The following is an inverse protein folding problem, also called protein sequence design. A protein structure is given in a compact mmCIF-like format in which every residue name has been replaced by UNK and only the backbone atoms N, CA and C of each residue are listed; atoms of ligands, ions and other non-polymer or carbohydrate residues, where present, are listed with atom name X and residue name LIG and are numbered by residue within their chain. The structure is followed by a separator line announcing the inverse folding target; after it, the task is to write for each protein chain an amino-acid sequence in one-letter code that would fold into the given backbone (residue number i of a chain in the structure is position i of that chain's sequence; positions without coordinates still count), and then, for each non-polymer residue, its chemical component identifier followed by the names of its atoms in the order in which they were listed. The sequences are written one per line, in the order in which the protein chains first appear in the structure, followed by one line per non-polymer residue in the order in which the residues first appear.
data_IF_054390169247
#
_entry.id   IF_054390169247
#
_cell.length_a   1.000
_cell.length_b   1.000
_cell.length_c   1.000
_cell.angle_alpha   90.00
_cell.angle_beta   90.00
_cell.angle_gamma   90.00
#
_symmetry.space_group_name_H-M   'P 1'
#
loop_
_entity.id
_entity.type
_entity.pdbx_description
1 polymer ?
#
# COMPACT_ATOMS: atom_id res chain seq x y z
N UNK A 1 9.73 -0.29 -5.54
CA UNK A 1 10.64 -1.47 -4.57
C UNK A 1 10.73 -3.08 -5.67
N UNK A 2 12.46 -3.13 -5.53
CA UNK A 2 12.29 -4.69 -6.78
C UNK A 2 12.82 -5.55 -6.72
N UNK A 3 12.48 -6.64 -6.33
CA UNK A 3 12.65 -8.61 -6.32
C UNK A 3 13.63 -8.35 -6.12
N UNK A 4 14.75 -7.09 -6.12
CA UNK A 4 16.23 -7.14 -6.00
C UNK A 4 17.03 -6.73 -4.79
N UNK A 5 15.32 -6.17 -4.01
CA UNK A 5 15.81 -6.01 -2.13
C UNK A 5 16.42 -4.30 -2.37
N UNK A 6 16.39 -3.86 -3.62
CA UNK A 6 16.44 -2.28 -3.51
C UNK A 6 15.77 -0.93 -3.34
N UNK A 7 15.92 -0.11 -3.06
CA UNK A 7 15.05 0.81 -2.86
C UNK A 7 16.13 2.11 -3.87
N UNK A 8 15.22 2.84 -4.76
CA UNK A 8 16.08 4.16 -5.35
C UNK A 8 15.25 5.11 -5.60
N UNK A 9 15.58 6.24 -4.94
CA UNK A 9 14.75 7.54 -4.65
C UNK A 9 15.50 8.39 -6.19
N UNK A 10 14.40 8.67 -6.50
CA UNK A 10 14.77 9.33 -7.93
C UNK A 10 14.04 10.81 -7.54
N UNK A 11 14.94 12.32 -8.53
CA UNK A 11 14.09 13.17 -8.59
C UNK A 11 13.30 13.52 -9.53
N UNK A 12 12.06 13.86 -9.08
CA UNK A 12 10.89 13.35 -10.60
C UNK A 12 11.14 14.46 -11.64
N UNK A 13 11.59 16.06 -10.48
CA UNK A 13 11.58 16.96 -11.93
C UNK A 13 13.17 16.78 -12.99
N UNK A 14 13.58 16.27 -12.37
CA UNK A 14 15.40 16.43 -12.86
C UNK A 14 15.79 14.89 -13.63
N UNK A 15 15.12 13.87 -13.12
CA UNK A 15 15.17 12.08 -13.08
C UNK A 15 15.79 11.87 -12.87
N UNK A 16 16.90 12.12 -12.31
CA UNK A 16 18.27 12.06 -11.02
C UNK A 16 18.26 10.84 -10.44
N UNK A 17 18.74 9.88 -10.55
CA UNK A 17 18.75 8.88 -9.17
C UNK A 17 19.24 10.26 -7.54
N UNK A 18 18.74 9.88 -7.00
CA UNK A 18 18.74 11.22 -5.61
C UNK A 18 19.77 9.46 -4.22
N UNK A 19 19.35 8.47 -4.38
CA UNK A 19 19.48 7.68 -3.31
C UNK A 19 19.35 6.10 -4.21
N UNK A 20 20.40 5.10 -3.51
CA UNK A 20 20.19 3.64 -3.92
C UNK A 20 20.50 3.62 -2.02
N UNK A 21 19.35 2.40 -1.92
CA UNK A 21 19.17 1.75 -0.49
C UNK A 21 19.02 0.30 -0.78
N UNK A 22 20.02 -0.73 -0.51
CA UNK A 22 20.23 -2.17 -0.94
C UNK A 22 20.59 -2.71 0.44
N UNK A 23 19.36 -3.50 0.75
CA UNK A 23 19.01 -4.88 1.91
C UNK A 23 19.03 -5.65 1.69
N UNK A 24 19.97 -6.71 0.94
CA UNK A 24 19.57 -8.18 0.28
C UNK A 24 18.98 -9.11 1.59
N UNK A 25 19.84 -9.19 2.79
CA UNK A 25 19.06 -10.51 3.11
C UNK A 25 18.41 -10.45 4.20
N UNK A 26 16.93 -9.25 3.44
CA UNK A 26 15.67 -9.27 4.31
C UNK A 26 14.62 -9.74 3.03
N UNK A 27 15.30 -9.76 2.21
CA UNK A 27 14.57 -10.36 0.50
C UNK A 27 13.91 -9.40 0.09
N UNK A 28 12.86 -9.76 -1.09
CA UNK A 28 12.01 -8.53 -2.10
C UNK A 28 11.36 -7.91 -1.01
N UNK A 29 11.32 -6.29 -1.53
CA UNK A 29 10.74 -5.75 -0.72
C UNK A 29 9.04 -5.68 -1.08
N UNK A 30 8.28 -5.77 -0.55
CA UNK A 30 6.60 -6.53 -0.68
C UNK A 30 5.92 -4.98 -0.55
N UNK A 31 5.86 -4.09 0.33
CA UNK A 31 5.45 -3.14 0.51
C UNK A 31 6.30 -1.57 0.78
N UNK A 32 5.72 -0.20 0.41
CA UNK A 32 6.47 0.65 0.96
C UNK A 32 5.15 2.02 1.19
N UNK A 33 5.48 3.02 2.35
CA UNK A 33 4.65 3.98 2.10
C UNK A 33 5.63 5.24 3.38
N UNK A 34 4.97 6.39 2.69
CA UNK A 34 5.77 7.59 3.12
C UNK A 34 5.23 7.73 4.72
N UNK A 35 6.15 8.55 5.18
CA UNK A 35 5.75 8.48 7.03
C UNK A 35 6.63 10.10 7.30
N UNK A 36 5.61 10.43 8.58
CA UNK A 36 6.35 11.88 8.78
C UNK A 36 6.39 11.25 10.44
N UNK A 37 7.91 11.67 11.31
CA UNK A 37 8.43 11.66 12.35
C UNK A 37 7.75 12.04 13.36
N UNK A 38 8.43 13.74 13.08
CA UNK A 38 8.58 14.87 14.08
C UNK A 38 6.93 15.95 13.57
N UNK A 39 6.74 16.56 14.24
CA UNK A 39 6.26 17.98 14.05
C UNK A 39 6.65 18.93 12.81
N UNK A 40 7.76 19.06 12.64
CA UNK A 40 7.97 19.88 11.32
C UNK A 40 8.73 19.62 10.33
N UNK A 41 7.45 18.91 9.67
CA UNK A 41 7.46 18.21 8.45
C UNK A 41 8.98 17.29 7.97
N UNK A 42 8.82 16.43 8.96
CA UNK A 42 10.05 15.62 9.15
C UNK A 42 9.92 14.44 8.40
N UNK A 43 10.33 14.28 7.00
CA UNK A 43 9.56 13.01 6.28
C UNK A 43 10.87 12.07 6.17
N UNK A 44 10.17 10.75 6.12
CA UNK A 44 10.34 9.06 6.62
C UNK A 44 9.43 8.92 5.37
N UNK A 45 10.41 7.78 5.18
CA UNK A 45 9.67 6.27 4.12
C UNK A 45 10.01 4.97 5.27
N UNK A 46 8.94 4.13 5.75
CA UNK A 46 8.57 2.67 6.16
C UNK A 46 8.73 1.85 4.70
N UNK A 47 9.44 0.79 4.67
CA UNK A 47 9.19 -0.42 3.71
C UNK A 47 9.56 -1.76 4.74
N UNK A 48 8.03 -2.51 3.97
CA UNK A 48 8.18 -3.58 4.07
C UNK A 48 9.26 -5.30 3.72
N UNK A 49 9.52 -6.15 4.01
CA UNK A 49 10.10 -7.11 3.49
C UNK A 49 9.38 -8.37 3.36
N UNK A 50 10.28 -9.22 2.71
CA UNK A 50 9.82 -10.90 2.42
C UNK A 50 9.89 -11.24 4.04
N UNK A 51 11.15 -10.86 4.66
CA UNK A 51 11.17 -11.69 5.83
C UNK A 51 10.34 -11.14 7.05
N UNK A 52 9.18 -10.59 6.74
CA UNK A 52 8.62 -9.48 7.90
C UNK A 52 9.10 -8.69 8.61
N UNK A 53 9.82 -8.55 7.97
CA UNK A 53 11.05 -7.16 8.96
C UNK A 53 10.24 -5.44 8.00
N UNK A 54 9.83 -4.64 8.85
CA UNK A 54 9.58 -3.07 8.62
C UNK A 54 10.82 -2.53 8.99
N UNK A 55 10.91 -1.46 7.93
CA UNK A 55 12.41 -0.59 8.11
C UNK A 55 12.07 0.75 7.93
N UNK A 56 12.47 1.58 9.31
CA UNK A 56 12.04 3.09 9.23
C UNK A 56 13.33 3.79 8.97
N UNK A 57 13.33 4.68 7.47
CA UNK A 57 14.17 5.53 6.90
C UNK A 57 13.74 7.41 7.38
N UNK A 58 14.43 8.14 7.90
CA UNK A 58 14.48 9.51 8.32
C UNK A 58 15.19 10.29 7.39
N UNK A 59 15.22 11.12 6.69
CA UNK A 59 15.48 12.42 5.80
C UNK A 59 16.55 12.80 6.75
N UNK A 60 17.79 13.38 6.30
CA UNK A 60 18.44 14.19 7.38
C UNK A 60 19.07 15.59 6.57
N UNK A 61 19.82 16.38 7.53
CA UNK A 61 20.03 17.82 6.76
C UNK A 61 20.49 17.96 5.66
N UNK A 62 21.30 16.98 5.29
CA UNK A 62 22.10 16.46 3.99
C UNK A 62 21.35 15.80 2.59
N UNK A 63 19.96 15.95 2.76
CA UNK A 63 18.73 15.79 2.14
C UNK A 63 19.10 13.92 2.17
N UNK A 64 19.70 13.19 2.45
CA UNK A 64 19.52 12.10 2.29
C UNK A 64 18.67 11.00 3.13
N UNK A 65 18.24 9.90 2.94
CA UNK A 65 17.59 9.02 4.19
C UNK A 65 18.24 8.09 4.93
N UNK A 66 18.01 8.29 5.82
CA UNK A 66 19.07 7.32 6.72
C UNK A 66 18.05 6.51 8.07
N UNK A 67 18.74 5.56 8.23
CA UNK A 67 17.85 3.97 8.19
C UNK A 67 18.05 4.63 10.03
N UNK A 68 16.86 4.50 10.74
CA UNK A 68 15.94 4.21 12.00
C UNK A 68 16.00 3.21 13.28
N UNK A 69 15.30 2.53 12.44
CA UNK A 69 15.04 1.38 13.24
C UNK A 69 14.67 0.35 12.17
N UNK A 70 14.31 -0.87 12.74
CA UNK A 70 13.76 -1.88 12.15
C UNK A 70 12.76 -2.98 13.05
N UNK A 71 12.01 -3.16 12.81
CA UNK A 71 10.91 -4.06 13.26
C UNK A 71 10.48 -5.58 13.07
N UNK A 72 10.50 -6.35 13.22
CA UNK A 72 10.16 -8.08 12.70
C UNK A 72 8.66 -7.74 13.43
N UNK A 73 7.90 -7.33 12.63
CA UNK A 73 6.18 -7.00 12.43
C UNK A 73 5.50 -8.61 12.39
N UNK A 74 6.11 -9.32 11.51
CA UNK A 74 5.32 -10.49 10.82
C UNK A 74 6.23 -11.70 10.81
N UNK A 75 5.77 -13.17 10.55
CA UNK A 75 6.31 -13.97 10.81
C UNK A 75 6.70 -14.41 8.99
N UNK A 76 6.55 -13.64 8.30
CA UNK A 76 6.59 -13.84 6.75
C UNK A 76 6.13 -12.22 6.19
N UNK A 77 5.81 -12.04 4.60
CA UNK A 77 6.11 -11.09 3.90
C UNK A 77 4.82 -10.14 4.15
N UNK A 78 5.92 -8.83 4.26
CA UNK A 78 5.03 -7.87 4.32
C UNK A 78 3.93 -7.41 2.74
N UNK A 79 2.93 -7.77 2.87
CA UNK A 79 2.07 -7.57 1.83
C UNK A 79 1.39 -6.37 1.61
N UNK A 80 1.57 -5.14 2.66
CA UNK A 80 0.77 -4.22 2.79
C UNK A 80 1.47 -3.27 3.47
N UNK A 81 1.45 -1.73 3.61
CA UNK A 81 2.02 -1.00 4.53
C UNK A 81 1.09 0.47 4.12
N UNK A 82 0.53 1.10 5.29
CA UNK A 82 0.10 2.17 5.26
C UNK A 82 0.88 3.06 6.44
N UNK A 83 0.33 4.52 6.03
CA UNK A 83 0.93 5.58 7.53
C UNK A 83 -0.67 6.37 7.66
N UNK A 84 -0.97 6.37 8.74
CA UNK A 84 -1.95 7.78 9.31
C UNK A 84 -1.23 8.62 10.31
N UNK A 85 -0.99 10.19 9.36
CA UNK A 85 -0.67 11.23 9.63
C UNK A 85 -1.37 11.76 10.90
N UNK A 86 -2.34 11.67 10.95
CA UNK A 86 -3.18 12.16 12.20
C UNK A 86 -2.87 11.66 13.59
N UNK A 87 -2.81 10.33 13.70
CA UNK A 87 -2.58 9.69 15.12
C UNK A 87 -1.17 8.94 15.11
N UNK A 88 -0.09 9.15 13.99
CA UNK A 88 1.21 8.69 13.71
C UNK A 88 0.91 7.66 13.85
N UNK A 89 0.72 6.77 12.71
CA UNK A 89 0.28 5.04 12.87
C UNK A 89 0.81 4.39 12.01
N UNK A 90 1.21 3.33 11.74
CA UNK A 90 1.55 2.55 10.81
C UNK A 90 0.86 1.28 10.86
N UNK A 91 0.20 0.72 9.73
CA UNK A 91 -0.74 -0.54 9.54
C UNK A 91 -0.01 -1.26 8.91
N UNK A 92 0.40 -2.79 9.05
CA UNK A 92 1.13 -3.10 7.86
C UNK A 92 -0.24 -4.85 8.31
N UNK A 93 0.21 -5.01 7.11
CA UNK A 93 -0.55 -6.86 6.86
C UNK A 93 0.58 -8.25 6.41
N UNK A 94 1.26 -8.95 7.00
CA UNK A 94 1.97 -10.02 6.53
C UNK A 94 1.50 -11.20 7.45
N UNK A 95 1.46 -12.33 6.31
CA UNK A 95 0.86 -13.45 6.48
C UNK A 95 -0.70 -13.86 6.81
N UNK A 96 -1.55 -13.00 6.51
CA UNK A 96 -2.68 -12.62 6.91
C UNK A 96 -3.41 -11.82 7.90
N UNK A 97 -2.36 -11.67 9.20
CA UNK A 97 -2.41 -11.35 10.09
C UNK A 97 -1.99 -9.40 10.22
N UNK A 98 -3.12 -8.75 10.47
CA UNK A 98 -2.94 -7.24 10.24
C UNK A 98 -2.20 -6.47 11.87
N UNK A 99 -1.68 -5.62 11.83
CA UNK A 99 -1.25 -4.97 13.48
C UNK A 99 -1.03 -3.44 13.10
N UNK A 100 -1.49 -2.84 14.02
CA UNK A 100 -1.19 -1.43 13.85
C UNK A 100 -0.12 -0.90 14.92
N UNK A 101 0.59 0.04 14.86
CA UNK A 101 1.81 0.53 15.36
C UNK A 101 1.67 2.44 15.59
N UNK A 102 1.98 2.13 16.60
CA UNK A 102 2.59 3.67 16.82
C UNK A 102 3.96 3.84 16.64
N UNK A 103 4.01 4.83 15.54
CA UNK A 103 5.27 5.31 15.29
C UNK A 103 6.04 6.27 16.48
N UNK A 104 6.80 6.30 16.84
CA UNK A 104 7.82 7.49 17.61
C UNK A 104 8.11 8.39 17.01
N UNK A 105 9.07 9.66 17.27
CA UNK A 105 9.92 10.87 16.76
C UNK A 105 10.92 10.07 16.58
N UNK A 106 11.65 9.00 16.70
CA UNK A 106 12.81 8.68 16.81
C UNK A 106 12.46 7.10 15.49
N UNK A 107 11.50 6.93 15.38
CA UNK A 107 11.09 5.93 14.19
C UNK A 107 10.70 4.52 14.96
N UNK A 108 10.97 4.46 16.06
CA UNK A 108 10.46 3.11 16.78
C UNK A 108 9.54 2.79 16.53
N UNK A 109 8.67 1.52 15.94
CA UNK A 109 6.73 0.89 16.02
C UNK A 109 7.27 0.40 17.69
N UNK A 110 5.62 0.51 18.07
CA UNK A 110 5.21 -0.22 18.83
C UNK A 110 3.86 -0.15 18.97
N UNK A 111 3.73 -2.37 19.15
CA UNK A 111 2.18 -2.63 18.76
C UNK A 111 1.07 -2.10 19.50
N UNK A 112 -0.07 -1.99 18.52
CA UNK A 112 -1.18 -1.34 19.26
C UNK A 112 -2.37 -2.72 19.47
N UNK A 113 -1.89 -3.70 18.93
CA UNK A 113 -2.80 -4.85 18.55
C UNK A 113 -2.43 -5.88 19.34
N UNK A 114 -2.32 -6.55 21.05
CA UNK A 114 -1.99 -7.11 21.27
C UNK A 114 -1.77 -8.82 20.64
N UNK A 115 -3.16 -9.21 20.91
CA UNK A 115 -3.38 -10.85 19.75
C UNK A 115 -3.97 -10.17 18.05
N UNK A 116 -3.20 -9.75 17.35
CA UNK A 116 -3.91 -9.34 15.67
C UNK A 116 -4.53 -11.18 15.56
N UNK A 117 -6.09 -11.02 14.70
CA UNK A 117 -6.64 -11.97 14.31
C UNK A 117 -5.55 -12.52 13.22
N UNK A 118 -5.47 -13.84 12.92
CA UNK A 118 -5.05 -14.35 11.64
C UNK A 118 -5.74 -14.94 10.78
N UNK A 119 -5.57 -14.58 9.43
CA UNK A 119 -6.34 -15.14 8.23
C UNK A 119 -5.93 -16.54 7.71
N UNK A 120 -6.06 -17.36 7.70
CA UNK A 120 -5.65 -18.56 6.14
C UNK A 120 -5.31 -17.92 4.90
N UNK A 121 -6.29 -16.66 4.37
CA UNK A 121 -6.27 -16.24 3.50
C UNK A 121 -5.61 -15.22 3.25
N UNK A 122 -4.73 -14.98 1.66
CA UNK A 122 -3.59 -14.62 1.50
C UNK A 122 -4.46 -12.94 1.15
N UNK A 123 -3.71 -11.96 2.04
CA UNK A 123 -4.19 -10.31 2.79
C UNK A 123 -3.09 -9.82 2.04
N UNK A 124 -3.77 -8.72 1.08
CA UNK A 124 -3.22 -8.16 -0.24
C UNK A 124 -3.00 -6.56 0.18
N UNK A 125 -3.47 -6.00 1.28
CA UNK A 125 -3.84 -4.65 1.21
C UNK A 125 -4.21 -3.95 2.57
N UNK A 126 -3.71 -3.43 3.46
CA UNK A 126 -4.21 -2.53 4.53
C UNK A 126 -4.61 -1.08 4.51
N UNK A 127 -5.51 -0.42 4.45
CA UNK A 127 -5.80 1.07 4.60
C UNK A 127 -6.16 1.58 5.63
N UNK A 128 -5.99 2.83 6.51
CA UNK A 128 -6.93 3.08 7.22
C UNK A 128 -7.79 4.25 6.73
N UNK A 129 -9.09 3.74 7.35
CA UNK A 129 -10.45 4.24 7.06
C UNK A 129 -11.23 5.27 8.65
N UNK A 130 -11.89 5.67 8.38
CA UNK A 130 -12.89 6.71 9.49
C UNK A 130 -12.22 7.46 10.32
N UNK A 131 -11.14 8.41 9.93
CA UNK A 131 -10.24 9.23 9.80
C UNK A 131 -9.12 8.53 11.03
N UNK A 132 -8.47 7.31 10.66
CA UNK A 132 -7.58 6.50 11.21
C UNK A 132 -8.51 5.56 12.58
N UNK A 133 -9.43 5.33 13.07
CA UNK A 133 -10.39 5.27 13.98
C UNK A 133 -9.97 3.68 13.47
N UNK A 134 -10.30 3.21 12.07
CA UNK A 134 -10.16 1.61 11.97
C UNK A 134 -9.35 1.59 10.64
N UNK A 135 -8.99 0.09 10.38
CA UNK A 135 -8.07 -0.21 9.11
C UNK A 135 -9.21 -1.36 8.09
N UNK A 136 -9.12 -1.25 7.19
CA UNK A 136 -9.48 -1.88 6.18
C UNK A 136 -8.62 -3.40 5.56
N UNK A 137 -8.56 -3.97 5.58
CA UNK A 137 -7.71 -5.27 5.01
C UNK A 137 -8.53 -5.89 4.01
N UNK A 138 -7.69 -6.04 2.97
CA UNK A 138 -8.16 -6.90 1.56
C UNK A 138 -7.63 -8.32 1.69
N UNK A 139 -8.60 -9.52 0.90
CA UNK A 139 -8.45 -10.52 1.33
C UNK A 139 -8.29 -10.87 -0.42
N UNK A 140 -7.15 -11.88 -1.04
CA UNK A 140 -6.78 -12.50 -2.48
C UNK A 140 -8.21 -12.79 -2.78
N UNK A 141 -7.80 -14.27 -2.75
CA UNK A 141 -8.92 -15.70 -2.88
C UNK A 141 -10.35 -15.55 -2.79
N UNK A 142 -10.79 -14.95 -1.17
CA UNK A 142 -11.99 -15.29 -0.61
C UNK A 142 -12.51 -14.41 -0.97
N UNK A 143 -11.90 -13.17 -1.74
CA UNK A 143 -13.21 -11.52 -2.04
C UNK A 143 -13.43 -11.51 -0.64
N UNK A 144 -12.67 -11.50 0.30
CA UNK A 144 -13.18 -10.69 1.56
C UNK A 144 -12.42 -9.34 1.74
N UNK A 145 -13.14 -8.31 2.13
CA UNK A 145 -13.07 -6.90 2.63
C UNK A 145 -13.46 -6.91 4.47
N UNK A 146 -12.19 -6.74 5.66
CA UNK A 146 -12.91 -7.16 6.52
C UNK A 146 -12.15 -5.67 7.07
N UNK A 147 -13.09 -4.82 7.74
CA UNK A 147 -13.05 -3.39 8.74
C UNK A 147 -12.98 -3.61 10.21
N UNK A 148 -11.54 -3.34 10.37
CA UNK A 148 -11.53 -3.68 12.15
C UNK A 148 -11.34 -1.94 12.76
N UNK A 149 -12.09 -1.88 13.89
CA UNK A 149 -11.72 -0.79 14.80
C UNK A 149 -10.68 -1.35 15.21
N UNK A 150 -9.86 -0.27 15.93
CA UNK A 150 -8.39 0.26 16.74
C UNK A 150 -9.04 0.12 17.73
N UNK A 151 -9.38 0.84 18.58
CA UNK A 151 -9.60 0.64 20.15
C UNK A 151 -11.14 0.78 20.11
N UNK A 152 -11.39 -0.30 21.23
CA UNK A 152 -11.24 -1.73 21.17
C UNK A 152 -10.95 -2.34 19.51
N UNK A 153 -9.90 -3.15 19.92
CA UNK A 153 -9.50 -3.84 19.00
C UNK A 153 -10.68 -4.73 18.79
N UNK A 154 -11.63 -4.87 16.96
CA UNK A 154 -12.23 -6.30 16.93
C UNK A 154 -12.86 -5.92 15.41
N UNK A 155 -13.91 -7.06 14.76
CA UNK A 155 -14.13 -6.42 13.28
C UNK A 155 -15.35 -5.85 13.61
N UNK A 156 -15.04 -4.44 13.08
CA UNK A 156 -16.41 -3.77 12.62
C UNK A 156 -17.56 -4.09 11.51
N UNK A 157 -16.94 -4.70 10.60
CA UNK A 157 -17.84 -5.45 9.28
C UNK A 157 -17.07 -6.08 8.59
N UNK A 158 -17.20 -7.28 8.04
CA UNK A 158 -16.88 -8.12 7.33
C UNK A 158 -17.57 -8.09 5.66
N UNK A 159 -17.42 -7.86 4.30
CA UNK A 159 -18.20 -7.70 3.51
C UNK A 159 -17.41 -8.50 1.89
N UNK A 160 -17.76 -8.78 0.94
CA UNK A 160 -17.30 -9.61 0.21
C UNK A 160 -17.84 -8.61 -1.04
N UNK A 161 -16.78 -8.91 -2.38
CA UNK A 161 -16.97 -8.26 -3.48
C UNK A 161 -16.49 -9.39 -4.78
N UNK A 162 -17.64 -9.27 -5.96
CA UNK A 162 -17.73 -10.24 -7.06
C UNK A 162 -16.36 -10.91 -7.20
N UNK A 163 -15.06 -10.56 -6.97
CA UNK A 163 -13.89 -10.47 -7.96
C UNK A 163 -12.82 -10.76 -6.55
N UNK A 164 -11.65 -11.30 -6.99
CA UNK A 164 -10.26 -11.37 -6.66
C UNK A 164 -9.83 -9.95 -5.72
N UNK A 165 -9.27 -9.73 -5.15
CA UNK A 165 -8.72 -8.59 -4.55
C UNK A 165 -7.07 -8.67 -4.52
N UNK A 166 -6.54 -8.09 -6.03
CA UNK A 166 -5.18 -8.17 -6.52
C UNK A 166 -4.50 -6.91 -5.45
N UNK A 167 -4.83 -6.27 -5.31
CA UNK A 167 -4.88 -5.18 -4.46
C UNK A 167 -6.23 -4.18 -4.12
N UNK A 168 -6.24 -3.46 -2.93
CA UNK A 168 -7.04 -2.45 -2.29
C UNK A 168 -6.64 -1.06 -2.37
N UNK A 169 -7.28 0.05 -2.47
CA UNK A 169 -6.64 1.39 -2.03
C UNK A 169 -7.90 2.39 -1.64
N UNK A 170 -7.91 2.98 -0.83
CA UNK A 170 -8.85 4.11 -0.39
C UNK A 170 -8.88 5.44 -1.36
N UNK A 171 -9.51 6.07 -2.04
CA UNK A 171 -9.36 7.29 -1.96
C UNK A 171 -9.23 8.50 -1.31
N UNK A 172 -8.67 9.61 -1.61
CA UNK A 172 -8.24 10.01 -0.25
C UNK A 172 -9.30 10.74 0.19
N UNK A 173 -10.57 11.22 0.19
CA UNK A 173 -11.59 11.66 0.38
C UNK A 173 -11.86 10.26 1.19
N UNK A 174 -11.73 9.30 1.48
CA UNK A 174 -12.26 8.10 1.84
C UNK A 174 -14.00 7.77 1.57
N UNK A 175 -14.26 8.08 0.32
CA UNK A 175 -15.75 7.56 -0.28
C UNK A 175 -15.67 6.37 -1.09
N UNK A 176 -14.16 6.35 -2.07
CA UNK A 176 -14.33 4.90 -2.87
C UNK A 176 -12.81 4.27 -2.38
N UNK A 177 -13.42 3.12 -2.78
CA UNK A 177 -12.23 1.63 -2.68
C UNK A 177 -12.14 1.52 -4.10
N UNK A 178 -10.89 1.14 -4.51
CA UNK A 178 -10.42 1.02 -6.36
C UNK A 178 -9.69 -0.40 -5.68
N UNK A 179 -10.04 -1.45 -6.40
CA UNK A 179 -9.56 -2.49 -6.59
C UNK A 179 -9.50 -3.00 -7.56
N UNK A 180 -7.93 -3.83 -7.59
CA UNK A 180 -7.52 -4.24 -8.83
C UNK A 180 -8.42 -5.43 -8.82
N UNK A 181 -8.62 -5.95 -10.19
CA UNK A 181 -10.06 -7.33 -9.86
C UNK A 181 -9.25 -8.40 -10.26
N UNK A 182 -8.26 -8.49 -10.84
CA UNK A 182 -7.32 -10.26 -11.44
C UNK A 182 -8.08 -10.68 -12.20
N UNK A 183 -9.17 -9.89 -12.86
CA UNK A 183 -10.86 -10.40 -13.99
C UNK A 183 -10.07 -10.02 -14.95
N UNK A 184 -10.23 -8.81 -14.89
CA UNK A 184 -10.66 -7.82 -16.78
C UNK A 184 -10.01 -6.16 -16.28
N UNK A 185 -9.23 -5.93 -15.01
CA UNK A 185 -9.22 -4.60 -15.07
C UNK A 185 -9.04 -3.97 -13.46
N UNK A 186 -10.10 -2.58 -13.33
CA UNK A 186 -9.72 -2.23 -12.06
C UNK A 186 -11.30 -1.76 -12.02
N UNK A 187 -12.18 -2.34 -10.54
CA UNK A 187 -13.45 -1.84 -9.98
C UNK A 187 -13.10 -0.76 -8.68
N UNK A 188 -14.81 0.20 -8.89
CA UNK A 188 -14.30 1.08 -8.30
C UNK A 188 -15.61 0.66 -7.61
N UNK A 189 -15.97 0.72 -5.97
CA UNK A 189 -16.73 0.76 -5.42
C UNK A 189 -17.22 1.75 -4.41
N UNK A 190 -18.11 2.36 -4.02
CA UNK A 190 -18.61 3.33 -2.87
C UNK A 190 -18.32 2.62 -1.34
N UNK A 191 -17.97 3.84 -0.78
CA UNK A 191 -16.95 3.07 0.70
C UNK A 191 -17.90 3.95 1.64
N UNK A 192 -18.68 3.58 2.82
CA UNK A 192 -17.92 1.92 3.10
C UNK A 192 -19.51 0.91 2.64
N UNK A 193 -20.31 1.45 1.69
CA UNK A 193 -21.70 0.61 1.39
C UNK A 193 -21.13 -0.45 0.26
N UNK A 194 -20.14 -0.37 -0.45
CA UNK A 194 -19.34 -1.39 -1.21
C UNK A 194 -20.33 -2.05 -2.00
N UNK A 195 -21.55 -0.70 -2.71
CA UNK A 195 -22.01 -0.73 -4.02
C UNK A 195 -20.63 -0.56 -5.16
N UNK A 196 -20.71 -1.76 -6.30
CA UNK A 196 -20.06 -1.42 -7.28
C UNK A 196 -20.08 -0.04 -7.99
N UNK A 197 -19.17 0.73 -8.54
CA UNK A 197 -19.76 2.23 -9.45
C UNK A 197 -19.19 2.26 -10.39
N UNK A 198 -18.10 1.70 -10.57
CA UNK A 198 -17.80 1.59 -12.25
C UNK A 198 -16.92 0.33 -11.85
N UNK A 199 -16.15 -0.32 -13.50
CA UNK A 199 -15.68 -0.92 -14.03
C UNK A 199 -14.75 -0.40 -14.99
N UNK A 200 -12.98 -0.49 -14.89
CA UNK A 200 -12.30 0.33 -15.93
C UNK A 200 -11.79 -1.44 -16.47
N UNK A 201 -12.30 -1.80 -17.44
CA UNK A 201 -11.65 -3.28 -18.40
C UNK A 201 -10.62 -2.71 -19.01
N UNK A 202 -9.35 -3.53 -19.46
CA UNK A 202 -8.07 -3.57 -20.14
C UNK A 202 -7.62 -4.94 -20.64
N UNK A 203 -7.48 -5.35 -21.35
CA UNK A 203 -6.88 -6.42 -21.59
C UNK A 203 -5.61 -6.64 -20.73
N UNK A 204 -5.77 -7.76 -20.25
CA UNK A 204 -5.21 -8.56 -19.48
C UNK A 204 -4.29 -9.73 -20.04
N UNK A 205 -2.99 -9.49 -20.01
CA UNK A 205 -2.05 -10.40 -21.11
C UNK A 205 -1.28 -11.25 -19.60
N UNK A 206 -1.04 -11.30 -18.83
CA UNK A 206 -0.23 -11.94 -17.57
C UNK A 206 -0.89 -10.95 -16.14
N UNK A 207 -1.79 -11.81 -15.49
CA UNK A 207 -2.34 -11.60 -14.52
C UNK A 207 -1.95 -11.27 -12.93
N UNK A 208 -1.05 -10.97 -12.50
CA UNK A 208 -0.12 -10.29 -11.83
C UNK A 208 -0.78 -9.40 -10.41
N UNK A 209 -0.95 -9.87 -9.35
CA UNK A 209 -1.94 -8.94 -8.16
C UNK A 209 -0.88 -7.45 -7.94
N UNK A 210 -1.06 -6.85 -8.97
CA UNK A 210 -0.41 -5.50 -9.36
C UNK A 210 -0.87 -4.17 -8.74
N UNK A 211 -0.38 -3.56 -7.58
CA UNK A 211 -0.55 -2.45 -6.72
C UNK A 211 -1.66 -1.22 -7.74
N UNK A 212 -2.35 -0.83 -6.80
CA UNK A 212 -3.42 0.55 -7.12
C UNK A 212 -3.38 1.40 -6.25
N UNK A 213 -2.83 2.63 -7.29
CA UNK A 213 -3.16 3.83 -6.29
C UNK A 213 -3.61 4.82 -7.08
N UNK A 214 -4.43 6.30 -6.00
CA UNK A 214 -5.34 7.17 -6.45
C UNK A 214 -4.57 8.55 -6.23
N UNK A 215 -4.55 9.11 -6.90
CA UNK A 215 -4.13 10.56 -7.05
C UNK A 215 -4.53 11.84 -6.85
N UNK A 216 -4.38 13.21 -6.99
CA UNK A 216 -5.37 14.49 -7.44
C UNK A 216 -6.97 14.06 -6.50
N UNK A 217 -6.86 13.75 -5.10
CA UNK A 217 -8.36 13.61 -4.47
C UNK A 217 -9.17 12.24 -5.29
N UNK A 218 -8.16 11.53 -5.92
CA UNK A 218 -8.80 10.46 -6.35
C UNK A 218 -9.44 10.59 -7.56
N UNK A 219 -9.39 11.29 -8.31
CA UNK A 219 -9.56 11.89 -9.86
C UNK A 219 -9.05 11.02 -10.86
N UNK A 220 -7.81 10.48 -10.12
CA UNK A 220 -6.64 9.77 -11.15
C UNK A 220 -6.38 8.30 -10.55
N UNK A 221 -6.46 7.42 -11.38
CA UNK A 221 -5.93 5.90 -10.91
C UNK A 221 -4.81 5.59 -11.22
N UNK A 222 -4.39 5.04 -10.66
CA UNK A 222 -2.95 4.70 -11.35
C UNK A 222 -2.49 3.37 -10.94
N UNK A 223 -2.35 2.55 -12.05
CA UNK A 223 -2.06 1.04 -11.73
C UNK A 223 -0.77 0.59 -12.70
N UNK A 224 0.03 -0.53 -11.62
CA UNK A 224 1.54 -1.17 -12.83
C UNK A 224 0.23 -2.14 -14.25
N UNK A 225 0.63 -2.21 -14.99
CA UNK A 225 0.68 -2.72 -16.31
C UNK A 225 1.32 -3.81 -16.25
N UNK A 226 1.49 -4.95 -17.13
CA UNK A 226 1.81 -6.04 -17.28
C UNK A 226 2.43 -6.50 -18.36
N UNK A 227 2.61 -4.99 -18.89
CA UNK A 227 3.70 -4.84 -20.07
C UNK A 227 5.31 -4.39 -19.60
N UNK A 228 4.94 -3.81 -18.43
CA UNK A 228 5.94 -3.08 -17.56
C UNK A 228 5.54 -1.65 -18.05
N UNK A 229 4.20 -0.98 -18.47
CA UNK A 229 3.94 0.49 -18.62
C UNK A 229 2.80 0.48 -17.67
N UNK A 230 2.95 1.98 -16.88
CA UNK A 230 1.69 2.00 -16.14
C UNK A 230 0.40 2.66 -16.32
N UNK A 231 -0.81 2.16 -16.14
CA UNK A 231 -1.96 2.40 -16.51
C UNK A 231 -2.39 3.80 -15.79
N UNK A 232 -2.75 4.54 -16.75
CA UNK A 232 -3.15 6.02 -15.90
C UNK A 232 -5.30 6.16 -16.10
N UNK A 233 -5.92 5.99 -15.60
CA UNK A 233 -7.15 6.39 -15.67
C UNK A 233 -7.86 7.88 -14.82
N UNK A 234 -8.56 7.99 -15.54
CA UNK A 234 -9.42 9.63 -15.14
C UNK A 234 -11.03 9.21 -14.24
N UNK A 235 -11.40 8.90 -12.91
CA UNK A 235 -12.34 8.00 -12.59
C UNK A 235 -13.38 8.78 -12.89
N UNK A 236 -13.60 9.97 -13.27
CA UNK A 236 -14.68 10.84 -13.50
C UNK A 236 -15.29 10.26 -15.04
N UNK A 237 -14.38 10.44 -16.20
CA UNK A 237 -14.21 10.38 -17.71
C UNK A 237 -14.21 9.24 -18.02
N UNK A 238 -13.43 8.17 -17.28
CA UNK A 238 -13.98 6.70 -17.90
C UNK A 238 -12.48 6.74 -19.11
N UNK A 239 -11.98 7.84 -19.38
CA UNK A 239 -10.76 7.53 -20.48
C UNK A 239 -9.37 7.17 -19.22
N UNK A 240 -8.99 6.44 -20.42
CA UNK A 240 -7.64 6.19 -20.14
C UNK A 240 -6.34 7.07 -20.80
N UNK A 241 -5.95 7.99 -19.84
CA UNK A 241 -5.03 8.86 -20.09
C UNK A 241 -3.97 8.89 -20.91
N UNK A 242 -2.99 7.62 -20.64
CA UNK A 242 -2.01 6.86 -21.43
C UNK A 242 -1.07 6.01 -20.50
N UNK A 243 -1.02 5.56 -21.25
CA UNK A 243 0.54 4.40 -20.67
C UNK A 243 1.50 5.29 -20.25
N UNK A 244 2.15 5.35 -19.33
CA UNK A 244 3.54 5.73 -19.13
C UNK A 244 4.43 4.25 -19.26
N UNK A 245 5.19 4.53 -20.55
CA UNK A 245 6.33 3.39 -20.40
C UNK A 245 7.53 3.84 -19.72
N UNK A 246 7.97 2.47 -18.59
CA UNK A 246 9.17 2.55 -18.24
C UNK A 246 9.44 1.62 -18.87
N UNK A 247 11.14 1.35 -18.94
CA UNK A 247 11.89 0.74 -19.72
C UNK A 247 11.85 -0.69 -19.53
N UNK A 248 12.43 -1.08 -21.02
CA UNK A 248 11.93 -2.72 -21.28
C UNK A 248 11.44 -3.60 -20.66
N UNK A 249 10.57 -3.69 -19.93
CA UNK A 249 10.23 -4.89 -19.05
C UNK A 249 9.75 -4.99 -17.40
N UNK A 250 10.28 -4.23 -16.75
CA UNK A 250 10.17 -4.43 -15.59
C UNK A 250 8.88 -3.83 -14.67
N UNK A 251 8.23 -4.13 -13.30
CA UNK A 251 7.47 -3.95 -12.87
C UNK A 251 7.36 -2.54 -12.15
N UNK A 252 6.15 -1.47 -12.24
CA UNK A 252 6.62 -0.69 -11.55
C UNK A 252 5.52 -0.91 -10.56
N UNK A 253 5.73 -0.43 -9.27
CA UNK A 253 5.61 0.08 -7.76
C UNK A 253 5.62 1.35 -7.39
N UNK A 254 4.28 1.98 -7.36
CA UNK A 254 4.03 3.57 -7.44
C UNK A 254 3.85 3.57 -5.56
N UNK A 255 4.99 4.80 -4.92
CA UNK A 255 3.87 4.69 -3.89
C UNK A 255 2.85 5.75 -3.98
#
# INVERSE_FOLDING_TARGET
AGDDATLILWNVQTGEELQNISRPFSGPIGAICWITLGLDNDPGFAYGCADGSVHIYRRKEDSAFHFCSMTMAHNGSIEGLTFDPIHRRVASIGSGSPQVWTLSVVGNLTSIVPSPPTSTFIARSINFCDNGSSVLVGYLESHELVCYNIDPWGIKWAKTIPTRIGHATLSCDGLNLVVSNLSNGIDVYAFPSMDRERSFCYPITRNFPLQVATALQGTIIVSGGDDGACLVFDRCSGVTLSPLSHGKGELFHGL
#
